data_IF_840224082461
#
_entry.id   IF_840224082461
#
_cell.length_a   1.000
_cell.length_b   1.000
_cell.length_c   1.000
_cell.angle_alpha   90.00
_cell.angle_beta   90.00
_cell.angle_gamma   90.00
#
_symmetry.space_group_name_H-M   'P 1'
#
loop_
_entity.id
_entity.type
_entity.pdbx_description
1 polymer ?
#
# COMPACT_ATOMS: atom_id res chain seq x y z
N UNK A 1 16.98 77.87 29.41
CA UNK A 1 17.99 77.24 29.98
C UNK A 1 17.92 75.98 29.91
N UNK A 2 17.43 75.06 28.73
CA UNK A 2 16.92 73.88 28.58
C UNK A 2 16.74 73.16 29.78
N UNK A 3 16.53 73.17 30.49
CA UNK A 3 15.96 72.27 31.74
C UNK A 3 14.40 71.82 31.16
N UNK A 4 13.95 71.41 32.10
CA UNK A 4 13.08 70.39 31.35
C UNK A 4 11.24 70.97 31.83
N UNK A 5 10.70 71.57 30.66
CA UNK A 5 9.41 72.27 30.96
C UNK A 5 8.27 71.63 31.88
N UNK A 6 8.01 71.75 33.05
CA UNK A 6 6.65 71.44 33.63
C UNK A 6 5.77 72.42 33.76
N UNK A 7 4.15 71.43 33.55
CA UNK A 7 3.30 72.23 34.40
C UNK A 7 2.45 71.76 35.00
N UNK A 8 2.53 72.37 36.14
CA UNK A 8 1.71 71.57 37.38
C UNK A 8 0.33 71.46 37.24
N UNK A 9 -1.00 70.21 37.68
CA UNK A 9 -1.97 70.27 37.04
C UNK A 9 -2.24 69.89 38.65
N UNK A 10 -3.51 70.78 39.30
CA UNK A 10 -4.40 70.66 40.00
C UNK A 10 -5.47 70.08 40.12
N UNK A 11 -5.57 68.76 40.69
CA UNK A 11 -7.45 68.55 40.20
C UNK A 11 -7.92 68.55 41.78
N UNK A 12 -9.50 68.26 41.37
CA UNK A 12 -10.06 68.17 42.47
C UNK A 12 -9.94 66.88 43.52
N UNK A 13 -9.89 67.29 44.49
CA UNK A 13 -9.64 66.33 46.00
C UNK A 13 -8.11 65.76 45.75
N UNK A 14 -7.60 66.68 46.26
CA UNK A 14 -6.00 67.08 45.95
C UNK A 14 -5.35 65.78 45.11
N UNK A 15 -6.04 65.74 43.83
CA UNK A 15 -5.29 64.67 42.32
C UNK A 15 -4.54 65.56 41.92
N UNK A 16 -3.44 66.12 42.51
CA UNK A 16 -2.45 66.69 41.55
C UNK A 16 -1.63 66.18 40.93
N UNK A 17 -0.81 66.50 39.60
CA UNK A 17 0.12 66.00 39.39
C UNK A 17 0.87 67.06 38.35
N UNK A 18 1.98 66.16 37.73
CA UNK A 18 2.78 67.16 37.08
C UNK A 18 2.91 67.00 35.17
N UNK A 19 3.04 67.58 34.39
CA UNK A 19 3.04 66.97 32.83
C UNK A 19 4.67 67.84 32.41
N UNK A 20 5.45 66.83 32.31
CA UNK A 20 6.84 67.56 31.52
C UNK A 20 7.16 67.10 30.50
N UNK A 21 7.86 67.74 29.42
CA UNK A 21 8.28 67.10 28.43
C UNK A 21 9.92 66.84 28.27
N UNK A 22 10.58 66.58 28.40
CA UNK A 22 11.61 65.59 28.45
C UNK A 22 12.29 64.50 27.30
N UNK A 23 13.24 64.30 27.87
CA UNK A 23 14.01 63.03 26.61
C UNK A 23 13.86 62.03 27.66
N UNK A 24 13.49 61.22 26.35
CA UNK A 24 12.92 59.53 27.18
C UNK A 24 13.52 58.44 25.93
N UNK A 25 12.67 56.97 26.15
CA UNK A 25 13.02 56.27 25.42
C UNK A 25 12.44 56.74 24.09
N UNK A 26 13.63 56.16 22.98
CA UNK A 26 12.97 56.18 21.29
C UNK A 26 11.60 55.44 21.06
N UNK A 27 11.09 55.59 19.67
CA UNK A 27 9.74 54.72 19.23
C UNK A 27 10.42 53.06 19.14
N UNK A 28 9.46 52.71 18.70
CA UNK A 28 9.87 50.91 18.39
C UNK A 28 10.64 50.62 17.55
N UNK A 29 11.47 51.50 16.59
CA UNK A 29 12.45 51.80 15.69
C UNK A 29 13.36 52.30 16.11
N UNK A 30 13.72 52.50 17.05
CA UNK A 30 14.69 53.51 17.52
C UNK A 30 15.57 52.34 17.96
N UNK A 31 17.22 52.73 17.89
CA UNK A 31 18.45 52.02 17.85
C UNK A 31 18.55 52.03 19.46
N UNK A 32 19.53 51.71 20.10
CA UNK A 32 20.35 51.69 21.17
C UNK A 32 21.04 52.68 21.69
N UNK A 33 20.73 53.60 22.71
CA UNK A 33 21.24 54.96 22.36
C UNK A 33 20.49 56.02 22.05
N UNK A 34 19.41 55.97 21.16
CA UNK A 34 18.58 57.22 20.79
C UNK A 34 17.30 57.26 22.09
N UNK A 35 16.98 58.56 21.80
CA UNK A 35 15.99 59.12 22.44
C UNK A 35 15.26 60.45 21.67
N UNK A 36 14.01 60.59 22.32
CA UNK A 36 12.89 61.18 21.42
C UNK A 36 12.40 62.29 22.87
N UNK A 37 11.61 63.09 22.38
CA UNK A 37 11.19 63.83 23.11
C UNK A 37 9.69 63.14 23.49
N UNK A 38 9.83 62.90 24.93
CA UNK A 38 8.17 62.76 25.60
C UNK A 38 7.66 63.60 26.63
N UNK A 39 6.04 63.46 26.42
CA UNK A 39 5.17 64.24 27.25
C UNK A 39 5.05 63.29 28.32
N UNK A 40 5.40 63.44 29.39
CA UNK A 40 5.74 62.76 30.93
C UNK A 40 4.95 63.42 32.03
N UNK A 41 4.06 62.40 32.83
CA UNK A 41 3.51 62.51 33.81
C UNK A 41 3.43 62.04 35.01
N UNK A 42 3.19 62.63 36.28
CA UNK A 42 3.06 61.56 37.48
C UNK A 42 2.42 61.75 38.06
N UNK A 43 2.14 60.91 38.65
CA UNK A 43 0.62 60.24 39.17
C UNK A 43 1.06 59.73 41.15
N UNK A 44 0.20 59.17 41.69
CA UNK A 44 0.87 58.29 42.48
C UNK A 44 0.09 57.20 42.37
N UNK A 45 1.12 56.44 43.05
CA UNK A 45 0.47 54.66 43.29
C UNK A 45 -0.69 54.43 44.34
N UNK A 46 -1.21 53.58 44.33
CA UNK A 46 -2.02 53.01 46.13
C UNK A 46 -1.55 53.02 47.11
N UNK A 47 -0.23 53.58 47.55
CA UNK A 47 0.70 53.39 48.69
C UNK A 47 0.94 55.18 48.87
N UNK A 48 0.10 56.29 47.62
CA UNK A 48 0.78 57.89 47.56
C UNK A 48 2.06 57.66 47.11
N UNK A 49 2.86 57.07 46.66
CA UNK A 49 4.09 57.19 46.18
C UNK A 49 4.41 57.70 44.55
N UNK A 50 5.16 58.57 44.08
CA UNK A 50 5.26 58.82 42.86
C UNK A 50 5.44 57.76 42.28
N UNK A 51 4.63 57.74 40.52
CA UNK A 51 4.72 56.79 39.35
C UNK A 51 5.08 57.94 38.55
N UNK A 52 6.02 57.51 37.66
CA UNK A 52 5.88 58.02 36.31
C UNK A 52 5.43 57.51 35.27
N UNK A 53 5.46 58.21 34.37
CA UNK A 53 4.38 57.24 33.40
C UNK A 53 4.78 57.63 31.82
N UNK A 54 4.86 57.25 30.91
CA UNK A 54 5.32 58.68 29.77
C UNK A 54 4.36 57.92 28.66
N UNK A 55 3.79 59.12 27.59
CA UNK A 55 2.85 59.23 26.82
C UNK A 55 3.29 58.43 25.87
N UNK A 56 2.38 57.20 25.31
CA UNK A 56 3.21 56.43 23.70
C UNK A 56 2.47 57.90 23.01
N UNK A 57 3.24 57.65 21.66
CA UNK A 57 3.25 58.36 20.41
C UNK A 57 2.98 57.22 19.55
N UNK A 58 2.69 57.55 18.13
CA UNK A 58 2.30 56.54 17.19
C UNK A 58 3.89 56.05 16.91
N UNK A 59 4.83 56.34 16.76
CA UNK A 59 6.18 55.78 16.88
C UNK A 59 6.67 54.64 17.95
N UNK A 60 5.81 54.16 18.91
CA UNK A 60 6.22 53.56 19.83
C UNK A 60 5.39 51.82 19.96
N UNK A 61 4.32 51.65 18.88
CA UNK A 61 4.24 50.42 19.14
C UNK A 61 4.91 48.96 19.27
N UNK A 62 4.49 48.22 19.28
CA UNK A 62 5.02 46.22 19.49
C UNK A 62 6.09 45.93 18.58
N UNK A 63 6.61 44.66 18.84
CA UNK A 63 7.78 44.13 18.01
C UNK A 63 7.56 42.95 18.14
N UNK A 64 7.61 42.32 17.27
CA UNK A 64 6.82 40.99 16.70
C UNK A 64 8.35 39.55 16.85
N UNK A 65 8.19 38.27 17.49
CA UNK A 65 9.53 38.12 16.85
C UNK A 65 9.14 36.49 16.30
N UNK A 66 9.85 36.49 14.89
CA UNK A 66 9.32 34.33 14.57
C UNK A 66 10.20 33.28 15.13
N UNK A 67 9.94 32.41 14.97
CA UNK A 67 10.91 31.16 15.28
C UNK A 67 12.53 31.77 14.13
N UNK A 68 12.32 32.62 13.49
CA UNK A 68 14.01 32.63 12.43
C UNK A 68 14.43 33.76 13.37
N UNK A 69 13.79 34.35 14.51
CA UNK A 69 14.94 35.19 15.83
C UNK A 69 14.43 36.84 14.70
N UNK A 70 14.05 36.93 13.62
CA UNK A 70 13.89 38.16 12.97
C UNK A 70 12.65 39.20 13.33
N UNK A 71 13.27 40.34 14.11
CA UNK A 71 12.17 41.33 14.34
C UNK A 71 11.00 42.06 13.62
N UNK A 72 10.00 42.08 13.60
CA UNK A 72 8.99 42.48 12.88
C UNK A 72 8.34 43.83 13.68
N UNK A 73 9.09 45.27 13.68
CA UNK A 73 8.06 46.27 14.39
C UNK A 73 7.20 46.70 13.79
N UNK A 74 6.15 47.09 14.73
CA UNK A 74 4.97 47.96 14.50
C UNK A 74 5.10 49.28 15.10
N UNK A 75 4.81 50.57 14.27
CA UNK A 75 4.12 51.50 15.05
C UNK A 75 2.47 51.32 15.56
N UNK A 76 1.98 52.10 16.57
CA UNK A 76 0.84 52.42 16.64
C UNK A 76 0.10 52.69 15.66
N UNK A 77 -0.99 52.56 15.38
CA UNK A 77 -2.23 53.17 14.18
C UNK A 77 -1.59 52.43 12.73
N UNK A 78 -0.95 51.28 12.68
CA UNK A 78 -0.11 50.20 11.55
C UNK A 78 -1.21 49.40 11.74
N UNK A 79 -0.72 48.34 10.61
CA UNK A 79 -1.47 47.25 10.54
C UNK A 79 -0.71 46.26 10.36
N UNK A 80 -0.66 44.93 11.33
CA UNK A 80 -0.03 43.97 11.47
C UNK A 80 -0.47 42.53 10.43
N UNK A 81 0.07 42.41 9.26
CA UNK A 81 -0.62 41.27 8.75
C UNK A 81 -0.07 40.15 8.98
N UNK A 82 -0.80 39.18 9.13
CA UNK A 82 -0.56 37.76 9.98
C UNK A 82 -1.31 37.01 8.47
N UNK A 83 -0.52 36.00 7.49
CA UNK A 83 -1.09 35.41 6.59
C UNK A 83 -0.37 34.21 6.20
N UNK A 84 -1.04 33.33 6.21
CA UNK A 84 -0.74 31.61 5.80
C UNK A 84 -0.98 31.74 3.97
N UNK A 85 -0.92 30.86 3.43
CA UNK A 85 -0.58 30.46 2.19
C UNK A 85 -2.40 30.05 1.52
N UNK A 86 -2.96 30.32 2.45
CA UNK A 86 -4.46 30.24 1.77
C UNK A 86 -4.80 31.81 1.73
N UNK A 87 -5.37 31.50 0.44
CA UNK A 87 -5.72 33.09 -0.12
C UNK A 87 -6.40 33.36 -1.22
N UNK A 88 -7.38 33.28 -1.51
CA UNK A 88 -8.81 32.46 -1.85
C UNK A 88 -9.43 32.43 -1.60
N UNK A 89 -10.57 33.54 -1.71
CA UNK A 89 -11.94 33.63 -1.16
C UNK A 89 -12.54 32.34 -0.80
N UNK A 90 -12.30 31.20 -1.66
CA UNK A 90 -13.25 30.17 -1.36
C UNK A 90 -12.02 28.82 -0.34
N UNK A 91 -11.09 29.17 -0.40
CA UNK A 91 -9.46 28.40 0.30
C UNK A 91 -10.34 28.73 2.31
N UNK A 92 -10.47 30.46 1.86
CA UNK A 92 -10.65 30.75 3.17
C UNK A 92 -12.36 29.95 3.88
N UNK A 93 -13.24 30.15 2.54
CA UNK A 93 -14.51 29.54 3.64
C UNK A 93 -14.43 28.45 3.74
N UNK A 94 -13.47 27.15 2.66
CA UNK A 94 -13.35 25.89 3.34
C UNK A 94 -12.29 25.27 4.42
N UNK A 95 -11.26 26.80 4.91
CA UNK A 95 -10.26 25.90 6.21
C UNK A 95 -11.22 26.07 6.80
N UNK A 96 -10.32 25.08 7.99
CA UNK A 96 -10.81 24.31 9.11
C UNK A 96 -9.90 25.44 10.66
N UNK A 97 -11.18 25.94 11.19
CA UNK A 97 -9.74 26.46 12.63
C UNK A 97 -9.72 24.93 13.69
N UNK A 98 -10.44 23.84 13.51
CA UNK A 98 -10.11 22.69 14.25
C UNK A 98 -9.01 22.18 14.81
N UNK A 99 -8.01 22.71 14.02
CA UNK A 99 -6.89 21.32 14.34
C UNK A 99 -5.61 21.92 14.63
N UNK A 100 -5.76 23.48 14.97
CA UNK A 100 -4.73 24.84 15.01
C UNK A 100 -4.86 25.41 16.37
N UNK A 101 -4.26 25.16 17.15
CA UNK A 101 -4.63 26.04 18.57
C UNK A 101 -3.63 27.23 18.85
N UNK A 102 -4.08 28.32 20.09
CA UNK A 102 -2.84 29.04 20.51
C UNK A 102 -3.09 29.04 22.55
N UNK A 103 -2.06 28.69 22.40
CA UNK A 103 -1.64 28.52 24.02
C UNK A 103 -0.66 29.80 24.85
N UNK A 104 -0.44 30.11 25.60
CA UNK A 104 0.09 31.01 26.72
C UNK A 104 2.00 29.90 26.76
N UNK A 105 2.83 30.31 26.73
CA UNK A 105 4.25 29.61 26.96
C UNK A 105 5.25 30.90 27.25
N UNK A 106 5.67 30.83 28.48
CA UNK A 106 6.54 31.51 29.21
C UNK A 106 6.51 32.70 28.23
N UNK A 107 5.22 33.73 28.65
CA UNK A 107 5.19 35.04 28.20
C UNK A 107 5.08 34.98 26.84
N UNK A 108 5.20 34.43 26.57
CA UNK A 108 4.80 34.16 24.57
C UNK A 108 3.40 32.84 24.26
N UNK A 109 2.95 33.21 23.00
CA UNK A 109 2.08 32.30 22.41
C UNK A 109 2.22 31.39 21.69
N UNK A 110 2.47 29.97 22.02
CA UNK A 110 2.85 29.23 21.32
C UNK A 110 1.77 28.53 20.25
N UNK A 111 1.65 28.32 18.86
CA UNK A 111 0.89 28.26 18.15
C UNK A 111 1.01 26.33 18.09
N UNK A 112 -0.07 25.83 18.04
CA UNK A 112 0.17 24.64 18.20
C UNK A 112 -0.86 23.22 17.27
N UNK A 113 -0.45 22.05 16.88
CA UNK A 113 -1.54 21.49 16.06
C UNK A 113 -1.84 20.13 16.69
N UNK A 114 -2.93 19.50 16.83
CA UNK A 114 -3.56 18.63 17.20
C UNK A 114 -2.86 17.41 16.92
N UNK A 115 -2.21 16.40 17.87
CA UNK A 115 -1.25 15.34 17.72
C UNK A 115 -1.75 14.29 16.53
N UNK A 116 -3.57 14.14 16.35
CA UNK A 116 -4.39 13.84 15.51
C UNK A 116 -5.62 14.69 15.04
N UNK A 117 -4.39 15.17 13.99
CA UNK A 117 -5.71 16.23 13.02
C UNK A 117 -6.88 15.73 12.41
N UNK A 118 -7.88 16.05 12.26
CA UNK A 118 -9.14 15.39 11.33
C UNK A 118 -9.04 16.62 10.21
N UNK A 119 -9.15 15.73 9.40
CA UNK A 119 -9.01 16.57 7.95
C UNK A 119 -10.26 15.80 6.98
N UNK A 120 -11.01 17.16 6.11
CA UNK A 120 -12.22 16.43 5.28
C UNK A 120 -11.26 15.89 4.54
N UNK A 121 -10.40 16.24 4.02
CA UNK A 121 -9.41 15.18 2.83
C UNK A 121 -8.36 15.75 3.09
N UNK A 122 -7.16 14.46 2.70
CA UNK A 122 -5.92 15.20 2.34
C UNK A 122 -5.13 14.54 1.13
N UNK A 123 -4.40 15.43 0.72
CA UNK A 123 -3.73 15.40 -0.76
C UNK A 123 -2.43 15.04 -0.02
N UNK A 124 -2.02 13.84 -0.52
CA UNK A 124 0.01 13.33 -0.56
C UNK A 124 0.60 13.88 -1.71
N UNK A 125 1.65 14.94 -1.50
CA UNK A 125 2.36 15.25 -2.78
C UNK A 125 3.87 15.33 -2.88
N UNK A 126 4.28 14.44 -3.89
CA UNK A 126 5.66 14.12 -4.30
C UNK A 126 5.98 15.59 -4.50
N UNK A 127 6.95 15.83 -4.21
CA UNK A 127 7.38 17.26 -5.05
C UNK A 127 9.00 17.45 -5.33
N UNK A 128 9.98 18.19 -5.95
CA UNK A 128 10.91 17.79 -6.44
C UNK A 128 11.52 16.99 -6.31
N UNK A 129 11.06 16.11 -7.34
CA UNK A 129 11.55 14.90 -7.83
C UNK A 129 11.42 13.38 -6.99
N UNK A 130 10.30 13.50 -5.77
CA UNK A 130 10.05 12.74 -4.90
C UNK A 130 8.66 12.19 -4.82
N UNK A 131 8.49 10.98 -4.68
CA UNK A 131 7.33 10.28 -4.58
C UNK A 131 6.75 11.08 -3.44
N UNK A 132 5.16 10.43 -3.18
CA UNK A 132 3.86 10.97 -2.71
C UNK A 132 4.37 9.73 -1.62
N UNK A 133 4.70 9.97 -0.24
CA UNK A 133 4.70 8.69 0.87
C UNK A 133 4.07 9.18 2.20
N UNK A 134 3.42 8.33 2.15
CA UNK A 134 2.59 7.87 3.82
C UNK A 134 4.01 7.12 4.50
N UNK A 135 4.35 7.32 5.71
CA UNK A 135 5.70 6.39 6.20
C UNK A 135 4.87 5.91 7.87
N UNK A 136 4.87 4.93 8.06
CA UNK A 136 4.13 4.32 9.27
C UNK A 136 5.34 4.14 10.14
N UNK A 137 5.03 5.00 11.38
CA UNK A 137 6.46 4.75 12.05
C UNK A 137 5.75 4.00 13.64
N UNK A 138 7.00 3.51 14.46
CA UNK A 138 6.75 3.22 15.84
C UNK A 138 7.63 3.61 16.41
N UNK A 139 8.04 4.43 17.78
CA UNK A 139 9.17 4.96 18.26
C UNK A 139 10.34 5.42 17.72
N UNK A 140 9.94 6.43 17.24
CA UNK A 140 10.92 6.82 16.31
C UNK A 140 11.53 5.89 14.79
N UNK A 141 11.14 4.56 15.01
CA UNK A 141 11.32 4.16 14.19
C UNK A 141 10.87 3.61 12.64
N UNK A 142 11.21 4.02 11.38
CA UNK A 142 10.41 3.68 10.42
C UNK A 142 9.84 2.41 10.50
N UNK A 143 9.00 1.97 9.65
CA UNK A 143 8.15 0.31 9.66
C UNK A 143 7.93 0.65 7.75
N UNK A 144 6.82 0.27 7.49
CA UNK A 144 6.37 0.36 6.14
C UNK A 144 5.70 1.55 6.07
N UNK A 145 5.65 1.70 4.20
CA UNK A 145 5.12 3.15 3.43
C UNK A 145 4.25 2.55 2.57
N UNK A 146 3.37 3.67 2.08
CA UNK A 146 2.63 3.87 1.14
C UNK A 146 3.32 4.77 0.61
N UNK A 147 3.24 4.44 -0.98
CA UNK A 147 4.43 5.38 -1.84
C UNK A 147 3.16 5.25 -3.30
N UNK A 148 2.81 6.81 -3.30
CA UNK A 148 1.96 6.64 -4.64
C UNK A 148 3.07 7.08 -5.70
N UNK A 149 3.90 6.24 -6.18
CA UNK A 149 4.52 6.20 -7.44
C UNK A 149 3.98 6.31 -8.94
N UNK A 150 4.65 6.96 -9.46
CA UNK A 150 4.58 7.27 -11.10
C UNK A 150 5.89 6.33 -11.61
N UNK A 151 5.18 5.12 -12.40
CA UNK A 151 6.03 4.19 -12.61
C UNK A 151 7.18 4.84 -14.12
N UNK A 152 8.17 3.93 -13.94
CA UNK A 152 9.34 4.10 -15.14
C UNK A 152 8.44 4.20 -16.46
N UNK A 153 6.84 3.57 -16.13
CA UNK A 153 6.14 3.36 -17.48
C UNK A 153 5.27 4.64 -17.79
N UNK A 154 5.44 5.58 -16.53
CA UNK A 154 4.68 6.42 -16.71
C UNK A 154 3.42 6.87 -15.94
N UNK A 155 2.94 5.18 -15.72
CA UNK A 155 1.00 4.78 -15.06
C UNK A 155 1.73 5.05 -13.71
N UNK A 156 0.35 5.72 -12.97
CA UNK A 156 0.16 5.78 -12.05
C UNK A 156 -0.47 4.12 -11.24
N UNK A 157 0.64 4.47 -9.97
CA UNK A 157 0.31 2.89 -8.57
C UNK A 157 0.45 3.58 -7.64
N UNK A 158 0.05 2.71 -6.17
CA UNK A 158 0.46 2.48 -5.07
C UNK A 158 0.92 1.43 -4.65
N UNK A 159 2.20 1.77 -4.30
CA UNK A 159 3.14 0.55 -3.60
C UNK A 159 3.08 0.49 -2.22
N UNK A 160 3.08 -0.64 -1.13
CA UNK A 160 3.46 -1.09 -0.26
C UNK A 160 4.65 -0.92 -0.40
N UNK A 161 5.49 0.10 0.77
CA UNK A 161 7.49 -0.71 0.48
C UNK A 161 6.86 -0.86 2.36
N UNK A 162 8.57 -2.28 2.13
CA UNK A 162 9.04 -2.96 3.31
C UNK A 162 9.76 -1.28 4.14
N UNK A 163 10.32 -1.93 5.45
CA UNK A 163 10.42 -0.91 6.23
C UNK A 163 12.48 -0.69 5.67
N UNK A 164 12.65 -2.13 4.90
CA UNK A 164 13.76 -2.17 4.29
C UNK A 164 13.89 -1.03 3.27
N UNK A 165 12.60 -0.58 2.91
CA UNK A 165 12.35 0.51 1.44
C UNK A 165 12.31 -0.24 0.10
N UNK A 166 12.32 -1.63 0.29
CA UNK A 166 11.36 -2.25 -0.69
C UNK A 166 10.68 -2.45 -1.29
N UNK A 167 10.28 -2.82 -2.38
CA UNK A 167 8.86 -2.92 -2.85
C UNK A 167 8.36 -4.48 -2.29
N UNK A 168 6.98 -3.88 -1.54
CA UNK A 168 6.40 -4.81 -1.46
C UNK A 168 5.34 -5.07 -2.96
N UNK A 169 3.56 -5.14 -1.84
CA UNK A 169 2.71 -5.51 -2.90
C UNK A 169 2.57 -4.11 -3.68
N UNK A 170 2.11 -4.00 -5.12
CA UNK A 170 1.85 -3.00 -5.99
C UNK A 170 0.56 -3.25 -6.15
N UNK A 171 -0.25 -1.71 -6.14
CA UNK A 171 -1.54 -1.57 -7.14
C UNK A 171 -1.00 -1.25 -8.18
N UNK A 172 -1.71 -1.55 -9.34
CA UNK A 172 -1.49 -1.11 -10.72
C UNK A 172 -2.79 0.06 -11.31
N UNK A 173 -2.80 0.71 -11.64
CA UNK A 173 -3.72 1.35 -12.38
C UNK A 173 -5.00 0.33 -13.63
N UNK A 174 -4.67 -0.26 -13.82
CA UNK A 174 -5.16 -1.44 -14.62
C UNK A 174 -5.74 -2.79 -13.63
N UNK A 175 -5.61 -2.13 -11.97
CA UNK A 175 -6.68 -2.83 -11.59
C UNK A 175 -6.02 -3.93 -10.59
N UNK A 176 -4.45 -4.44 -11.33
CA UNK A 176 -3.87 -5.57 -10.63
C UNK A 176 -3.11 -5.80 -9.55
N UNK A 177 -2.99 -6.51 -8.85
CA UNK A 177 -2.34 -6.77 -7.69
C UNK A 177 -0.79 -7.55 -8.23
N UNK A 178 0.36 -6.68 -7.57
CA UNK A 178 1.77 -7.03 -8.36
C UNK A 178 2.58 -7.43 -7.05
N UNK A 179 3.83 -7.98 -7.91
CA UNK A 179 4.90 -8.37 -6.16
C UNK A 179 4.49 -9.10 -5.34
N UNK A 180 3.10 -9.84 -5.86
CA UNK A 180 2.43 -11.00 -4.83
C UNK A 180 3.29 -12.29 -4.86
N UNK A 181 4.14 -12.84 -3.38
CA UNK A 181 5.40 -13.71 -3.12
C UNK A 181 4.37 -14.79 -3.51
N UNK A 182 5.31 -15.88 -3.79
CA UNK A 182 4.06 -17.52 -3.28
C UNK A 182 3.91 -17.31 -2.06
N UNK A 183 2.57 -17.44 -2.21
CA UNK A 183 2.30 -17.74 -0.85
C UNK A 183 2.35 -19.43 -0.09
N UNK A 184 2.70 -19.64 1.43
CA UNK A 184 3.58 -20.64 2.21
C UNK A 184 2.53 -21.25 3.51
N UNK A 185 1.99 -20.14 3.33
CA UNK A 185 0.70 -20.16 4.45
C UNK A 185 -0.98 -20.73 4.29
N UNK A 186 -1.62 -21.28 4.71
CA UNK A 186 -3.17 -21.75 4.32
C UNK A 186 -3.88 -20.04 4.35
N UNK A 187 -3.75 -18.93 4.52
CA UNK A 187 -4.14 -17.82 4.30
C UNK A 187 -3.29 -16.52 3.60
N UNK A 188 -2.31 -17.07 2.72
CA UNK A 188 -1.90 -16.53 1.54
C UNK A 188 -2.34 -16.14 0.51
N UNK A 189 -2.10 -15.31 -0.18
CA UNK A 189 -2.78 -15.56 -1.52
C UNK A 189 -1.64 -15.81 -2.12
N UNK A 190 -2.22 -16.59 -3.28
CA UNK A 190 -1.62 -17.32 -4.54
C UNK A 190 -1.59 -16.19 -5.81
N UNK A 191 -0.47 -16.68 -6.45
CA UNK A 191 -0.14 -15.85 -7.43
C UNK A 191 -0.36 -16.71 -8.41
N UNK A 192 -0.08 -16.02 -10.04
CA UNK A 192 -0.08 -16.55 -11.33
C UNK A 192 0.84 -18.05 -11.41
N UNK A 193 1.64 -17.99 -10.92
CA UNK A 193 2.70 -19.00 -11.15
C UNK A 193 2.63 -19.82 -10.21
N UNK A 194 2.16 -19.57 -9.32
CA UNK A 194 1.30 -20.98 -8.67
C UNK A 194 0.47 -21.84 -9.26
N UNK A 195 -0.82 -21.04 -9.62
CA UNK A 195 -1.62 -21.62 -10.37
C UNK A 195 -1.15 -22.15 -11.55
N UNK A 196 -0.37 -22.13 -12.26
CA UNK A 196 0.15 -22.39 -13.44
C UNK A 196 0.96 -23.93 -13.52
N UNK A 197 1.52 -23.93 -12.23
CA UNK A 197 2.11 -25.05 -11.85
C UNK A 197 0.94 -26.56 -11.47
N UNK A 198 -0.24 -25.60 -10.85
CA UNK A 198 -1.76 -27.25 -10.38
C UNK A 198 -2.28 -26.79 -12.40
N UNK A 199 -2.10 -26.33 -12.65
CA UNK A 199 -2.48 -26.21 -13.95
C UNK A 199 -1.84 -27.13 -15.52
N UNK A 200 -0.52 -27.19 -14.95
CA UNK A 200 0.17 -27.85 -15.52
C UNK A 200 0.25 -29.70 -15.02
N UNK A 201 -0.12 -29.59 -13.55
CA UNK A 201 -0.40 -30.80 -12.79
C UNK A 201 -1.60 -31.78 -13.18
N UNK A 202 -2.93 -30.53 -13.59
CA UNK A 202 -3.78 -30.83 -13.73
C UNK A 202 -4.71 -31.73 -14.97
N UNK A 203 -3.43 -30.50 -16.20
CA UNK A 203 -3.36 -31.39 -17.70
C UNK A 203 -2.77 -32.33 -18.55
N UNK A 204 -2.06 -32.97 -17.12
CA UNK A 204 -0.58 -33.70 -17.38
C UNK A 204 -1.49 -35.44 -18.21
N UNK A 205 -3.14 -35.41 -17.27
CA UNK A 205 -3.61 -36.88 -18.02
C UNK A 205 -2.12 -38.20 -17.64
N UNK A 206 -2.58 -39.26 -18.19
CA UNK A 206 -1.83 -40.40 -18.12
C UNK A 206 -1.82 -40.76 -19.09
N UNK A 207 -0.30 -42.16 -18.87
CA UNK A 207 -0.05 -42.81 -20.15
C UNK A 207 -0.67 -44.33 -19.57
N UNK A 208 -1.25 -45.07 -21.32
CA UNK A 208 -1.60 -45.84 -21.31
C UNK A 208 -0.58 -46.67 -22.70
N UNK A 209 -0.01 -47.87 -22.72
CA UNK A 209 0.62 -48.42 -23.12
C UNK A 209 0.12 -49.89 -23.39
N UNK A 210 0.64 -50.53 -24.37
CA UNK A 210 -0.23 -52.27 -24.99
C UNK A 210 1.53 -52.69 -24.57
N UNK A 211 1.22 -54.35 -24.78
CA UNK A 211 2.06 -55.53 -24.82
C UNK A 211 3.98 -54.92 -24.55
N UNK A 212 3.73 -54.75 -23.55
CA UNK A 212 4.99 -54.14 -23.30
C UNK A 212 5.60 -53.14 -23.83
N UNK A 213 4.90 -52.07 -23.60
CA UNK A 213 5.54 -50.69 -23.34
C UNK A 213 5.04 -50.16 -25.22
N UNK A 214 4.31 -50.73 -25.82
CA UNK A 214 3.99 -50.28 -27.63
C UNK A 214 2.83 -49.60 -27.66
N UNK A 215 2.77 -49.03 -28.26
CA UNK A 215 1.66 -47.37 -28.80
C UNK A 215 1.48 -46.99 -27.47
N UNK A 216 2.22 -46.28 -26.99
CA UNK A 216 2.08 -45.74 -26.07
C UNK A 216 1.61 -44.36 -26.38
N UNK A 217 -0.01 -44.08 -25.66
CA UNK A 217 -0.59 -42.91 -25.56
C UNK A 217 -0.66 -41.98 -24.97
N UNK A 218 -1.16 -41.17 -24.32
CA UNK A 218 -1.59 -39.83 -23.06
C UNK A 218 -2.93 -39.97 -23.68
N UNK A 219 -3.60 -40.60 -22.53
CA UNK A 219 -4.88 -40.14 -22.19
C UNK A 219 -4.93 -38.65 -21.12
N UNK A 220 -5.38 -38.08 -21.88
CA UNK A 220 -5.86 -36.27 -21.44
C UNK A 220 -6.66 -36.26 -20.49
N UNK A 221 -6.95 -35.18 -19.61
CA UNK A 221 -8.39 -35.29 -18.97
C UNK A 221 -10.01 -35.34 -19.54
N UNK A 222 -10.62 -35.91 -19.20
CA UNK A 222 -12.03 -35.44 -19.83
C UNK A 222 -11.83 -36.57 -21.37
N UNK A 223 -10.43 -37.16 -21.63
CA UNK A 223 -10.52 -38.13 -22.44
C UNK A 223 -10.96 -39.49 -22.40
N UNK A 224 -11.69 -40.24 -23.43
CA UNK A 224 -12.09 -41.58 -23.27
C UNK A 224 -11.38 -42.59 -23.74
N UNK A 225 -10.79 -43.90 -22.82
CA UNK A 225 -10.36 -44.93 -23.64
C UNK A 225 -11.85 -46.14 -24.19
N UNK A 226 -11.57 -46.37 -24.61
CA UNK A 226 -12.76 -47.76 -25.34
C UNK A 226 -12.00 -48.87 -25.65
N UNK A 227 -12.65 -49.75 -24.85
CA UNK A 227 -11.71 -51.44 -24.88
C UNK A 227 -13.24 -52.19 -25.92
N UNK A 228 -12.37 -52.21 -26.82
CA UNK A 228 -13.02 -53.02 -28.34
C UNK A 228 -12.46 -53.93 -28.25
N UNK A 229 -13.54 -55.39 -28.87
CA UNK A 229 -13.24 -56.57 -29.65
C UNK A 229 -13.92 -56.46 -30.59
N UNK A 230 -12.95 -56.76 -31.77
CA UNK A 230 -14.29 -56.68 -32.94
C UNK A 230 -14.71 -58.36 -33.39
N UNK A 231 -13.78 -58.95 -33.64
CA UNK A 231 -13.54 -60.11 -33.62
C UNK A 231 -14.68 -60.89 -32.97
N UNK A 232 -15.33 -60.60 -32.02
CA UNK A 232 -16.34 -61.36 -31.43
C UNK A 232 -15.64 -62.61 -30.01
N UNK A 233 -14.59 -62.80 -29.96
CA UNK A 233 -13.58 -64.27 -29.34
C UNK A 233 -13.75 -63.59 -27.69
N UNK A 234 -13.32 -62.36 -27.77
CA UNK A 234 -13.35 -61.95 -26.11
C UNK A 234 -15.01 -60.92 -26.22
N UNK A 235 -15.09 -61.39 -24.87
CA UNK A 235 -16.77 -60.53 -24.58
C UNK A 235 -15.51 -59.59 -23.47
N UNK A 236 -16.16 -58.27 -23.34
CA UNK A 236 -15.57 -57.18 -22.91
C UNK A 236 -17.28 -56.54 -22.20
N UNK A 237 -17.39 -57.23 -20.76
CA UNK A 237 -18.71 -55.76 -20.18
C UNK A 237 -17.62 -55.05 -19.04
N UNK A 238 -19.04 -54.12 -18.97
CA UNK A 238 -18.52 -53.08 -17.62
C UNK A 238 -19.36 -52.56 -16.47
N UNK A 239 -19.81 -53.24 -15.76
CA UNK A 239 -20.58 -52.58 -14.11
C UNK A 239 -19.76 -52.04 -13.16
N UNK A 240 -20.39 -50.80 -12.98
CA UNK A 240 -19.67 -49.64 -12.50
C UNK A 240 -18.17 -49.52 -13.14
N UNK A 241 -17.44 -49.15 -12.01
CA UNK A 241 -15.63 -49.14 -12.80
C UNK A 241 -15.05 -50.08 -12.91
N UNK A 242 -15.56 -51.70 -12.65
CA UNK A 242 -15.16 -52.99 -13.36
C UNK A 242 -15.36 -52.87 -14.56
N UNK A 243 -14.10 -53.51 -15.29
CA UNK A 243 -14.29 -54.57 -16.63
C UNK A 243 -14.00 -55.69 -16.08
N UNK A 244 -15.12 -56.59 -16.82
CA UNK A 244 -14.76 -58.06 -17.11
C UNK A 244 -14.48 -58.18 -18.43
N UNK A 245 -13.32 -59.52 -19.00
CA UNK A 245 -13.25 -59.72 -19.65
C UNK A 245 -13.32 -61.32 -19.32
N UNK A 246 -14.34 -61.85 -20.57
CA UNK A 246 -14.36 -63.20 -20.87
C UNK A 246 -14.33 -63.50 -22.06
N UNK A 247 -13.92 -65.74 -22.33
CA UNK A 247 -14.33 -66.00 -23.38
C UNK A 247 -15.51 -65.78 -23.83
N UNK A 248 -16.12 -65.87 -25.58
CA UNK A 248 -17.52 -66.16 -26.04
C UNK A 248 -17.36 -67.98 -26.12
N UNK A 249 -18.89 -68.07 -25.54
CA UNK A 249 -18.97 -69.67 -25.32
C UNK A 249 -18.50 -70.01 -27.26
N UNK A 250 -18.74 -69.82 -28.27
CA UNK A 250 -18.01 -70.00 -29.54
C UNK A 250 -17.18 -69.45 -29.90
N UNK A 251 -15.47 -69.84 -30.06
CA UNK A 251 -14.54 -69.30 -30.48
C UNK A 251 -14.47 -69.31 -32.17
N UNK A 252 -14.62 -68.70 -33.03
CA UNK A 252 -13.57 -68.26 -34.41
C UNK A 252 -12.00 -68.45 -34.49
N UNK A 253 -11.66 -69.32 -35.20
CA UNK A 253 -10.24 -69.43 -34.76
C UNK A 253 -10.14 -69.56 -36.53
N UNK A 254 -9.21 -68.81 -37.30
CA UNK A 254 -9.38 -68.34 -38.61
C UNK A 254 -10.21 -67.19 -39.15
N UNK A 255 -9.94 -67.17 -40.48
CA UNK A 255 -11.41 -66.13 -41.13
C UNK A 255 -11.28 -66.92 -43.19
N UNK A 256 -12.06 -66.15 -43.19
CA UNK A 256 -12.35 -66.65 -44.99
C UNK A 256 -10.87 -66.47 -45.89
N UNK A 257 -9.97 -66.32 -45.51
CA UNK A 257 -8.81 -65.81 -45.84
C UNK A 257 -7.41 -66.52 -45.31
N UNK A 258 -7.87 -66.94 -44.32
CA UNK A 258 -6.68 -67.67 -43.55
C UNK A 258 -7.41 -69.28 -42.45
N UNK A 259 -7.45 -70.43 -42.60
CA UNK A 259 -7.91 -71.51 -42.37
C UNK A 259 -6.81 -71.32 -40.69
N UNK A 260 -7.79 -71.41 -39.33
CA UNK A 260 -7.54 -71.57 -38.14
C UNK A 260 -6.93 -72.96 -37.96
N UNK A 261 -6.04 -72.19 -36.29
CA UNK A 261 -5.00 -73.40 -35.59
C UNK A 261 -5.27 -73.77 -34.84
N UNK A 262 -5.48 -75.41 -34.36
CA UNK A 262 -5.69 -75.35 -32.80
C UNK A 262 -4.74 -76.73 -32.60
N UNK A 263 -4.07 -75.89 -31.36
CA UNK A 263 -2.86 -77.39 -31.18
C UNK A 263 -2.73 -77.55 -29.59
N UNK A 264 -2.45 -78.48 -29.08
CA UNK A 264 -2.01 -78.68 -27.65
C UNK A 264 -0.66 -79.40 -27.93
N UNK A 265 0.47 -78.80 -27.26
CA UNK A 265 1.43 -79.06 -27.29
C UNK A 265 1.86 -80.87 -26.65
N UNK A 266 2.47 -81.15 -27.10
CA UNK A 266 3.17 -82.53 -26.28
C UNK A 266 4.87 -82.08 -25.84
N UNK A 267 5.45 -83.06 -25.80
CA UNK A 267 6.38 -83.59 -25.17
C UNK A 267 7.87 -82.64 -26.30
N UNK A 268 8.64 -82.13 -25.86
CA UNK A 268 9.86 -81.57 -26.45
C UNK A 268 9.36 -80.51 -27.47
N UNK A 269 8.40 -80.24 -27.61
CA UNK A 269 7.96 -79.07 -27.81
C UNK A 269 7.21 -79.08 -29.14
N UNK A 270 6.90 -80.64 -29.73
CA UNK A 270 6.05 -81.19 -30.80
C UNK A 270 4.44 -80.87 -30.30
N UNK A 271 3.72 -80.87 -31.39
CA UNK A 271 2.49 -80.66 -31.18
C UNK A 271 1.83 -82.23 -30.90
N UNK A 272 0.80 -82.49 -30.15
CA UNK A 272 0.35 -83.20 -29.61
C UNK A 272 -0.73 -83.96 -29.81
N UNK A 273 -1.80 -82.97 -30.22
CA UNK A 273 -3.05 -82.71 -31.62
C UNK A 273 -3.09 -81.83 -31.83
N UNK A 274 -3.34 -81.82 -33.02
CA UNK A 274 -3.58 -80.55 -34.05
C UNK A 274 -5.03 -80.81 -35.08
N UNK A 275 -5.38 -79.44 -34.84
CA UNK A 275 -6.84 -79.12 -35.68
C UNK A 275 -6.36 -78.04 -36.34
N UNK A 276 -6.64 -78.34 -38.44
CA UNK A 276 -6.56 -77.70 -38.88
C UNK A 276 -7.40 -77.42 -39.80
N UNK A 277 -8.41 -75.65 -40.26
CA UNK A 277 -9.00 -76.06 -41.21
C UNK A 277 -8.98 -76.07 -42.32
N UNK A 278 -7.39 -76.20 -43.10
CA UNK A 278 -7.18 -77.09 -44.33
C UNK A 278 -6.97 -78.48 -44.23
N UNK A 279 -6.22 -79.06 -43.45
CA UNK A 279 -5.58 -80.01 -43.83
C UNK A 279 -7.14 -81.46 -42.74
N UNK A 280 -7.51 -81.03 -42.14
CA UNK A 280 -8.53 -81.85 -40.97
C UNK A 280 -8.22 -82.20 -39.71
N UNK A 281 -8.49 -83.02 -38.97
CA UNK A 281 -7.70 -83.51 -37.50
C UNK A 281 -6.78 -84.14 -38.12
N UNK A 282 -5.99 -83.89 -36.97
CA UNK A 282 -4.66 -84.68 -37.08
C UNK A 282 -4.59 -85.65 -35.55
N UNK A 283 -4.15 -86.58 -35.41
CA UNK A 283 -3.50 -87.35 -33.71
C UNK A 283 -3.00 -87.93 -33.88
N UNK A 284 -1.68 -87.60 -33.17
CA UNK A 284 -0.38 -88.38 -33.48
C UNK A 284 -0.37 -89.16 -31.89
N UNK A 285 0.34 -90.39 -31.80
CA UNK A 285 0.55 -91.26 -30.53
C UNK A 285 2.11 -91.27 -30.30
N UNK A 286 2.24 -92.03 -29.29
CA UNK A 286 3.40 -92.45 -28.78
C UNK A 286 4.82 -92.53 -29.41
N UNK A 287 4.20 -93.25 -30.45
CA UNK A 287 5.14 -93.88 -32.05
C UNK A 287 5.05 -92.98 -33.30
N UNK A 288 3.92 -92.26 -33.86
CA UNK A 288 3.89 -91.45 -34.88
C UNK A 288 2.20 -91.11 -35.08
#
# INVERSE_FOLDING_TARGET
NGKDGTIGINGKDGSNGSITVKQGKPGVDGKDGETKTRIVYETKDETGKPTTEEVATLKDGLKFVGNDGKVVTKELNETLAIKGGINTEAGLTAASDRNVGVRENEKSLNIVIAERPTFSGITVDGKDGKDAEVKFAKDGKDGMSIVGTRGADGQNGLTLKGANGKDGVSFKEDGRITNVADGKDGKDAVNKDQLERVNATANAGWKLTINNGNNQTTVTPNATVDLANTDGNIVITKVGNNVNFGLNNTLTVGNDNKPGTMTVKGENGKDGVSISGKDGISIKGENG
#
